data_IF_283935077568
#
_entry.id   IF_283935077568
#
_cell.length_a   1.000
_cell.length_b   1.000
_cell.length_c   1.000
_cell.angle_alpha   90.00
_cell.angle_beta   90.00
_cell.angle_gamma   90.00
#
_symmetry.space_group_name_H-M   'P 1'
#
loop_
_entity.id
_entity.type
_entity.pdbx_description
1 polymer ?
#
# COMPACT_ATOMS: atom_id res chain seq x y z
N UNK A 1 12.30 18.50 -17.18
CA UNK A 1 11.78 19.25 -17.41
C UNK A 1 12.22 20.11 -19.01
N UNK A 2 13.28 19.54 -19.94
CA UNK A 2 13.21 19.56 -21.23
C UNK A 2 12.29 18.72 -22.08
N UNK A 3 11.98 17.39 -21.46
CA UNK A 3 10.76 16.00 -22.04
C UNK A 3 9.38 17.15 -21.95
N UNK A 4 9.45 17.57 -21.12
CA UNK A 4 7.77 18.40 -20.90
C UNK A 4 7.40 19.94 -21.83
N UNK A 5 9.02 20.59 -22.01
CA UNK A 5 8.54 21.46 -23.09
C UNK A 5 8.39 20.45 -24.04
N UNK A 6 8.81 19.35 -24.65
CA UNK A 6 9.02 19.18 -26.20
C UNK A 6 7.50 18.68 -26.22
N UNK A 7 6.94 17.93 -25.36
CA UNK A 7 5.36 17.17 -25.67
C UNK A 7 4.30 18.74 -25.16
N UNK A 8 4.61 19.69 -24.81
CA UNK A 8 3.83 21.14 -25.28
C UNK A 8 4.08 21.26 -26.34
N UNK A 9 4.94 21.47 -26.92
CA UNK A 9 5.33 21.38 -28.32
C UNK A 9 4.63 20.63 -29.16
N UNK A 10 4.77 19.42 -29.25
CA UNK A 10 4.11 18.32 -29.94
C UNK A 10 2.47 18.64 -29.80
N UNK A 11 1.95 18.66 -28.51
CA UNK A 11 0.70 18.67 -28.13
C UNK A 11 0.02 19.90 -29.00
N UNK A 12 0.10 20.83 -29.08
CA UNK A 12 -0.22 22.32 -29.70
C UNK A 12 0.46 22.12 -30.88
N UNK A 13 1.03 21.35 -31.50
CA UNK A 13 1.01 20.68 -33.15
C UNK A 13 0.16 19.93 -33.69
N UNK A 14 -0.08 18.83 -32.76
CA UNK A 14 -1.27 17.92 -32.60
C UNK A 14 -2.68 18.69 -33.06
N UNK A 15 -2.55 20.01 -31.79
CA UNK A 15 -4.19 20.60 -32.01
C UNK A 15 -4.16 21.10 -33.24
N UNK A 16 -3.07 22.00 -33.87
CA UNK A 16 -2.48 22.89 -35.03
C UNK A 16 -3.14 21.95 -36.23
N UNK A 17 -3.03 20.35 -36.10
CA UNK A 17 -2.80 19.93 -37.54
C UNK A 17 -4.15 19.61 -37.59
N UNK A 18 -4.91 19.38 -36.37
CA UNK A 18 -6.25 18.98 -35.87
C UNK A 18 -7.74 20.12 -36.63
N UNK A 19 -7.13 21.24 -36.01
CA UNK A 19 -7.35 22.37 -36.69
C UNK A 19 -7.37 22.47 -38.44
N UNK A 20 -5.99 22.29 -38.65
CA UNK A 20 -5.61 22.50 -40.16
C UNK A 20 -6.63 21.18 -40.82
N UNK A 21 -7.09 20.32 -40.44
CA UNK A 21 -7.79 19.04 -41.17
C UNK A 21 -9.29 19.72 -41.09
N UNK A 22 -9.59 20.48 -40.09
CA UNK A 22 -11.34 21.10 -39.77
C UNK A 22 -11.73 22.21 -40.90
N UNK A 23 -10.21 22.90 -41.03
CA UNK A 23 -10.53 24.04 -41.83
C UNK A 23 -10.61 23.66 -43.55
N UNK A 24 -10.11 22.54 -44.05
CA UNK A 24 -10.12 22.11 -45.28
C UNK A 24 -11.20 21.17 -45.41
N UNK A 25 -11.97 20.88 -44.65
CA UNK A 25 -13.55 20.10 -45.03
C UNK A 25 -14.70 21.61 -45.11
N UNK A 26 -14.14 22.58 -44.93
CA UNK A 26 -15.35 23.48 -45.72
C UNK A 26 -14.25 24.53 -47.14
N UNK A 27 -13.52 23.94 -47.53
CA UNK A 27 -13.22 24.30 -48.62
C UNK A 27 -13.89 23.47 -50.02
N UNK A 28 -14.00 22.35 -49.87
CA UNK A 28 -14.40 21.46 -50.99
C UNK A 28 -15.95 21.36 -50.84
N UNK A 29 -16.95 22.84 -51.55
CA UNK A 29 -18.84 22.39 -51.34
C UNK A 29 -18.58 23.23 -52.73
N UNK A 30 -17.82 22.70 -53.91
CA UNK A 30 -18.10 23.13 -55.24
C UNK A 30 -18.32 22.19 -55.82
N UNK A 31 -18.68 20.38 -55.90
CA UNK A 31 -18.69 19.37 -57.19
C UNK A 31 -19.82 18.89 -56.72
N UNK A 32 -20.32 17.90 -58.19
CA UNK A 32 -22.02 17.83 -57.36
C UNK A 32 -22.29 16.11 -57.38
N UNK A 33 -22.62 15.72 -56.70
CA UNK A 33 -23.33 14.13 -55.93
C UNK A 33 -22.29 13.22 -55.62
N UNK A 34 -21.60 13.33 -54.03
CA UNK A 34 -21.62 12.45 -53.61
C UNK A 34 -22.13 12.30 -51.88
N UNK A 35 -23.03 11.82 -51.64
CA UNK A 35 -23.71 12.03 -49.90
C UNK A 35 -22.61 11.67 -49.01
N UNK A 36 -22.25 12.85 -47.83
CA UNK A 36 -21.14 12.95 -47.49
C UNK A 36 -21.71 12.85 -45.89
N UNK A 37 -22.88 11.58 -45.39
CA UNK A 37 -22.83 11.86 -43.87
C UNK A 37 -22.87 10.67 -43.17
N UNK A 38 -21.99 10.13 -43.88
CA UNK A 38 -21.44 8.92 -43.16
C UNK A 38 -20.23 8.89 -42.46
N UNK A 39 -19.30 9.22 -43.49
CA UNK A 39 -17.66 9.46 -43.44
C UNK A 39 -17.29 10.33 -42.74
N UNK A 40 -17.84 11.75 -42.74
CA UNK A 40 -17.66 12.62 -41.44
C UNK A 40 -17.68 12.18 -40.18
N UNK A 41 -18.81 11.80 -40.02
CA UNK A 41 -19.22 11.23 -38.36
C UNK A 41 -18.15 10.21 -38.15
N UNK A 42 -17.72 9.01 -38.71
CA UNK A 42 -16.61 7.97 -38.52
C UNK A 42 -15.16 8.80 -38.51
N UNK A 43 -14.61 9.75 -39.20
CA UNK A 43 -13.69 10.13 -38.87
C UNK A 43 -13.42 10.59 -38.08
N UNK A 44 -14.48 11.61 -37.58
CA UNK A 44 -14.45 12.16 -36.08
C UNK A 44 -14.20 11.24 -34.54
N UNK A 45 -15.45 10.37 -35.07
CA UNK A 45 -15.48 9.39 -34.15
C UNK A 45 -13.84 8.26 -33.64
N UNK A 46 -13.48 8.11 -34.78
CA UNK A 46 -11.83 7.68 -34.65
C UNK A 46 -10.70 8.43 -33.85
N UNK A 47 -10.99 9.79 -34.75
CA UNK A 47 -10.13 10.49 -33.88
C UNK A 47 -9.77 10.70 -32.42
N UNK A 48 -11.59 11.17 -32.47
CA UNK A 48 -11.69 10.72 -30.88
C UNK A 48 -11.44 9.89 -30.15
N UNK A 49 -11.34 8.42 -30.69
CA UNK A 49 -10.94 7.68 -29.77
C UNK A 49 -9.95 7.65 -30.01
N UNK A 50 -8.70 7.72 -31.18
CA UNK A 50 -7.34 7.83 -31.02
C UNK A 50 -6.60 8.65 -30.20
N UNK A 51 -7.46 9.82 -29.94
CA UNK A 51 -7.06 10.65 -28.86
C UNK A 51 -7.20 10.11 -27.52
N UNK A 52 -8.77 9.29 -26.97
CA UNK A 52 -8.38 8.85 -26.57
C UNK A 52 -7.72 7.92 -25.80
N UNK A 53 -7.67 6.96 -26.81
CA UNK A 53 -6.56 6.11 -26.16
C UNK A 53 -5.02 6.46 -26.23
N UNK A 54 -4.81 7.70 -27.32
CA UNK A 54 -3.46 8.10 -27.14
C UNK A 54 -3.60 9.02 -25.10
N UNK A 55 -4.54 9.50 -24.85
CA UNK A 55 -4.64 10.08 -23.85
C UNK A 55 -4.60 8.65 -22.50
N UNK A 56 -5.34 7.75 -22.95
CA UNK A 56 -4.63 6.50 -21.79
C UNK A 56 -3.52 5.97 -21.81
N UNK A 57 -2.99 5.47 -23.03
CA UNK A 57 -1.72 5.53 -23.31
C UNK A 57 -0.40 6.12 -22.34
N UNK A 58 -0.67 7.61 -22.53
CA UNK A 58 -0.13 8.43 -21.90
C UNK A 58 0.13 8.62 -20.61
N UNK A 59 -1.62 8.41 -19.91
CA UNK A 59 -1.71 8.34 -18.94
C UNK A 59 -1.11 6.94 -17.94
N UNK A 60 -1.15 6.23 -18.75
CA UNK A 60 -0.57 4.85 -18.30
C UNK A 60 1.08 4.81 -18.24
N UNK A 61 1.51 5.86 -19.56
CA UNK A 61 3.09 5.51 -19.56
C UNK A 61 3.61 6.73 -18.57
N UNK A 62 3.06 7.25 -17.96
CA UNK A 62 3.32 8.35 -17.31
C UNK A 62 3.03 8.33 -15.58
N UNK A 63 2.02 7.18 -14.81
CA UNK A 63 2.04 7.06 -14.02
C UNK A 63 3.27 6.13 -13.14
N UNK A 64 4.03 8.07 -12.38
CA UNK A 64 5.27 7.62 -11.54
C UNK A 64 5.06 6.44 -10.65
N UNK A 65 5.45 5.41 -10.43
CA UNK A 65 5.76 4.63 -9.33
C UNK A 65 5.02 5.07 -8.46
N UNK A 66 4.59 4.55 -7.51
CA UNK A 66 3.76 4.83 -6.05
C UNK A 66 4.77 4.93 -5.42
N UNK A 67 5.64 5.94 -4.32
CA UNK A 67 6.56 5.68 -3.30
C UNK A 67 6.70 4.60 -2.61
N UNK A 68 7.81 4.30 -2.41
CA UNK A 68 7.59 3.34 -0.83
C UNK A 68 7.64 4.33 0.25
N UNK A 69 6.98 3.77 1.26
CA UNK A 69 6.24 4.32 2.45
C UNK A 69 7.91 3.92 3.33
N UNK A 70 8.43 4.99 4.29
CA UNK A 70 9.26 4.79 5.26
C UNK A 70 8.71 3.89 6.41
N UNK A 71 7.97 4.04 6.86
CA UNK A 71 6.96 3.30 7.75
C UNK A 71 5.29 3.09 7.37
N UNK A 72 5.03 2.08 7.39
CA UNK A 72 3.48 1.61 7.44
C UNK A 72 3.27 0.71 8.19
N UNK A 73 2.01 1.35 8.76
CA UNK A 73 1.27 0.20 10.08
C UNK A 73 -0.08 0.24 9.73
N UNK A 74 -0.91 -1.17 9.68
CA UNK A 74 -2.38 -1.33 9.32
C UNK A 74 -2.95 -0.99 10.43
N UNK A 75 -2.37 -1.03 11.90
CA UNK A 75 -2.93 -1.32 13.44
C UNK A 75 -4.29 -1.99 13.18
N UNK A 76 -3.94 -3.27 12.73
CA UNK A 76 -4.82 -4.16 13.27
C UNK A 76 -4.52 -5.56 13.14
N UNK A 77 -5.17 -6.68 13.65
CA UNK A 77 -4.58 -8.02 13.87
C UNK A 77 -4.65 -8.54 12.54
N UNK A 78 -3.42 -9.29 12.19
CA UNK A 78 -2.48 -10.02 13.12
C UNK A 78 -1.05 -9.02 13.06
N UNK A 79 -0.74 -7.87 12.29
CA UNK A 79 0.49 -7.11 12.33
C UNK A 79 0.19 -6.23 12.81
N UNK A 80 0.09 -6.18 14.02
CA UNK A 80 -0.66 -5.08 15.18
C UNK A 80 0.65 -4.24 15.69
N UNK A 81 0.69 -2.92 14.60
CA UNK A 81 2.28 -1.78 15.34
C UNK A 81 3.15 -2.30 15.06
N UNK A 82 3.52 -3.09 14.11
CA UNK A 82 4.45 -4.02 13.20
C UNK A 82 4.47 -3.11 11.76
N UNK A 83 6.11 -2.45 11.43
CA UNK A 83 6.32 -1.67 10.39
C UNK A 83 6.24 -3.21 8.90
N UNK A 84 5.12 -2.21 8.31
CA UNK A 84 5.15 -3.41 6.91
C UNK A 84 5.67 -2.74 5.56
N UNK A 85 6.49 -1.49 5.90
CA UNK A 85 7.78 -0.96 5.01
C UNK A 85 8.65 -1.80 5.09
N UNK A 86 9.08 -2.66 5.86
CA UNK A 86 10.39 -3.29 5.73
C UNK A 86 11.75 -2.58 6.45
N UNK A 87 11.74 -0.92 6.41
CA UNK A 87 12.56 -0.45 7.22
C UNK A 87 12.87 -0.85 8.88
N UNK A 88 12.08 -1.80 9.11
CA UNK A 88 12.16 -2.11 10.82
C UNK A 88 11.72 -0.91 11.86
N UNK A 89 10.79 -0.07 11.55
CA UNK A 89 10.64 1.34 11.99
C UNK A 89 9.89 0.87 13.24
N UNK A 90 10.41 0.74 14.72
CA UNK A 90 9.22 0.07 15.69
C UNK A 90 8.63 1.37 16.50
N UNK A 91 7.42 0.58 16.23
CA UNK A 91 6.43 1.29 17.43
C UNK A 91 6.78 0.66 18.90
N UNK A 92 7.14 1.56 19.62
CA UNK A 92 6.73 0.81 21.27
C UNK A 92 5.11 0.32 21.36
N UNK A 93 5.72 -0.68 22.08
CA UNK A 93 4.14 -1.30 22.82
C UNK A 93 4.63 -0.84 24.01
N UNK A 94 4.51 0.37 24.14
CA UNK A 94 3.47 1.02 25.32
C UNK A 94 2.35 1.24 25.56
N UNK A 95 1.76 1.63 26.45
CA UNK A 95 -0.03 2.07 26.64
C UNK A 95 -0.71 1.30 26.25
N UNK A 96 -2.07 1.74 26.88
CA UNK A 96 -3.67 1.39 26.68
C UNK A 96 -4.04 1.06 25.09
N UNK A 97 -4.97 0.19 24.90
CA UNK A 97 -5.59 0.25 23.85
C UNK A 97 -6.37 -0.84 23.97
N UNK A 98 -8.10 -0.33 22.31
CA UNK A 98 -8.52 -1.60 22.02
C UNK A 98 -8.64 -1.91 20.71
N UNK A 99 -9.03 -2.97 20.27
CA UNK A 99 -9.28 -3.40 19.00
C UNK A 99 -11.05 -2.91 18.78
N UNK A 100 -10.68 -2.81 17.52
CA UNK A 100 -12.26 -1.87 16.95
C UNK A 100 -12.20 -2.13 15.72
N UNK A 101 -13.70 -2.02 15.06
CA UNK A 101 -13.85 -2.06 13.70
C UNK A 101 -13.53 -1.36 13.16
N UNK A 102 -12.77 -1.16 11.52
CA UNK A 102 -11.81 -0.76 11.03
C UNK A 102 -12.72 0.32 10.18
N UNK A 103 -12.00 0.97 8.81
CA UNK A 103 -12.70 1.83 8.01
C UNK A 103 -13.69 0.71 6.73
N UNK A 104 -13.28 -0.72 6.85
CA UNK A 104 -13.60 -1.29 5.66
C UNK A 104 -14.69 -2.21 6.63
N UNK A 105 -15.09 -2.35 7.87
CA UNK A 105 -16.06 -3.15 8.54
C UNK A 105 -15.38 -4.35 9.61
N UNK A 106 -14.22 -4.51 9.00
CA UNK A 106 -13.45 -5.29 10.07
C UNK A 106 -13.59 -5.33 11.59
N UNK A 107 -13.77 -5.58 12.33
CA UNK A 107 -14.31 -5.73 13.75
C UNK A 107 -12.42 -5.35 14.48
N UNK A 108 -11.85 -5.81 14.28
CA UNK A 108 -10.52 -5.66 14.57
C UNK A 108 -9.59 -4.78 13.70
N UNK A 109 -10.04 -4.01 13.07
CA UNK A 109 -9.37 -3.15 11.47
C UNK A 109 -8.27 -1.80 12.00
N UNK A 110 -8.87 -1.39 13.16
CA UNK A 110 -8.36 -0.53 13.80
C UNK A 110 -8.12 -0.52 15.01
N UNK A 111 -7.30 0.40 15.57
CA UNK A 111 -6.93 0.61 17.41
C UNK A 111 -7.95 1.62 17.65
N UNK A 112 -8.51 1.68 19.16
CA UNK A 112 -8.93 2.81 19.33
C UNK A 112 -7.85 2.87 20.62
N UNK A 113 -7.63 4.53 20.42
CA UNK A 113 -7.40 5.15 21.59
C UNK A 113 -8.16 5.55 22.36
N UNK A 114 -7.97 5.84 23.56
CA UNK A 114 -8.79 5.77 24.41
C UNK A 114 -9.04 7.28 25.43
N UNK A 115 -7.90 8.07 25.07
CA UNK A 115 -8.08 9.31 25.55
C UNK A 115 -7.65 9.19 27.12
N UNK A 116 -6.62 8.43 27.18
CA UNK A 116 -6.58 8.41 28.63
C UNK A 116 -5.11 8.34 29.18
N UNK A 117 -4.10 8.80 30.05
CA UNK A 117 -2.64 9.38 30.37
C UNK A 117 -1.90 7.88 29.85
N UNK A 118 -2.72 6.86 30.11
CA UNK A 118 -1.85 5.94 29.20
C UNK A 118 -2.10 5.32 27.70
N UNK A 119 -3.12 6.08 27.34
CA UNK A 119 -2.99 5.81 26.05
C UNK A 119 -2.33 6.19 24.53
N UNK A 120 -1.59 5.98 24.47
CA UNK A 120 -0.51 6.27 23.52
C UNK A 120 0.49 5.55 22.77
N UNK A 121 0.88 5.73 21.70
CA UNK A 121 1.99 5.03 21.19
C UNK A 121 3.43 6.23 21.29
N UNK A 122 4.53 5.57 20.53
CA UNK A 122 5.82 6.43 20.93
C UNK A 122 6.78 5.74 19.82
N UNK A 123 6.82 6.49 18.73
CA UNK A 123 7.80 5.98 17.31
C UNK A 123 9.19 6.77 17.83
N UNK A 124 10.31 6.03 18.43
CA UNK A 124 11.49 6.65 18.84
C UNK A 124 12.14 7.16 17.77
N UNK A 125 12.82 7.88 18.40
CA UNK A 125 13.70 9.06 17.46
C UNK A 125 14.48 8.05 16.15
N UNK A 126 14.28 7.77 14.81
CA UNK A 126 14.66 6.88 13.88
C UNK A 126 15.23 7.77 12.77
N UNK A 127 16.60 7.49 11.57
CA UNK A 127 16.57 8.37 10.87
C UNK A 127 15.81 7.92 9.99
N UNK A 128 14.95 6.69 9.44
CA UNK A 128 14.11 6.71 8.52
C UNK A 128 12.79 7.45 8.50
N UNK A 129 12.64 8.49 9.54
CA UNK A 129 11.38 9.19 10.05
C UNK A 129 11.25 10.22 10.36
N UNK A 130 12.74 10.53 10.33
CA UNK A 130 14.10 11.84 10.09
C UNK A 130 14.01 12.37 8.64
N UNK A 131 12.72 12.29 8.08
CA UNK A 131 12.59 13.54 6.76
C UNK A 131 13.29 14.23 6.29
N UNK A 132 13.36 15.14 7.09
CA UNK A 132 14.15 16.49 6.60
C UNK A 132 14.34 17.16 6.08
N UNK A 133 13.36 16.87 4.86
CA UNK A 133 13.38 17.45 3.46
C UNK A 133 11.78 17.86 3.56
N UNK A 134 11.25 16.51 2.89
CA UNK A 134 9.98 16.60 2.80
C UNK A 134 9.44 15.15 3.10
N UNK A 135 8.00 15.12 3.53
CA UNK A 135 7.16 14.08 3.82
C UNK A 135 5.71 14.40 3.88
N UNK A 136 5.09 13.05 3.59
CA UNK A 136 3.94 12.59 3.66
C UNK A 136 3.88 11.79 4.87
N UNK A 137 2.63 12.42 5.38
CA UNK A 137 1.72 11.19 6.80
C UNK A 137 0.17 11.15 6.55
N UNK A 138 -0.13 10.38 6.05
CA UNK A 138 -1.24 9.72 5.83
C UNK A 138 -2.49 8.72 6.87
N UNK A 139 -3.19 8.53 7.28
CA UNK A 139 -4.07 7.66 8.17
C UNK A 139 -5.77 7.86 7.71
N UNK A 140 -6.02 6.62 8.37
CA UNK A 140 -7.97 6.14 8.59
C UNK A 140 -7.79 6.91 9.94
N UNK A 141 -8.98 7.78 10.62
CA UNK A 141 -9.62 8.05 11.78
C UNK A 141 -10.53 8.36 11.96
N UNK A 142 -11.50 8.07 13.10
CA UNK A 142 -12.71 8.25 13.08
C UNK A 142 -12.48 8.67 15.25
N UNK A 143 -12.23 10.26 15.09
CA UNK A 143 -12.69 11.06 16.22
C UNK A 143 -13.09 11.28 17.15
N UNK A 144 -13.11 11.35 18.39
CA UNK A 144 -14.70 11.37 19.32
C UNK A 144 -13.83 12.84 20.00
N UNK A 145 -12.67 13.27 20.03
CA UNK A 145 -12.36 14.35 21.08
C UNK A 145 -11.44 15.23 19.76
N UNK A 146 -11.06 16.65 20.91
CA UNK A 146 -9.64 16.99 20.50
C UNK A 146 -8.35 16.69 20.70
N UNK A 147 -7.54 16.87 20.45
CA UNK A 147 -5.76 16.23 20.49
C UNK A 147 -5.40 16.31 19.50
N UNK A 148 -3.75 15.79 19.90
CA UNK A 148 -2.91 15.36 18.55
C UNK A 148 -3.25 13.63 18.00
N UNK A 149 -2.73 13.84 16.94
CA UNK A 149 -3.19 12.58 15.87
C UNK A 149 -1.96 11.88 16.22
N UNK A 150 -0.86 13.05 15.95
CA UNK A 150 0.66 12.68 16.13
C UNK A 150 1.63 14.09 16.71
N UNK A 151 2.48 13.48 16.70
CA UNK A 151 3.14 14.59 17.47
C UNK A 151 5.09 14.70 17.60
N UNK A 152 5.78 15.30 16.22
CA UNK A 152 7.11 15.34 17.18
C UNK A 152 7.50 16.33 17.95
N UNK A 153 8.42 15.58 19.24
CA UNK A 153 8.65 16.49 20.16
C UNK A 153 7.98 16.72 21.12
N UNK A 154 7.94 16.14 22.34
CA UNK A 154 6.63 15.21 23.16
C UNK A 154 6.28 16.60 23.90
N UNK A 155 6.81 17.19 24.27
CA UNK A 155 7.08 18.45 25.33
C UNK A 155 6.54 20.11 25.04
N UNK A 156 6.72 19.91 23.42
CA UNK A 156 6.90 21.41 22.36
C UNK A 156 6.23 21.65 21.43
N UNK A 157 6.29 22.80 20.93
CA UNK A 157 5.82 23.60 20.23
C UNK A 157 6.61 23.00 18.77
N UNK A 158 8.18 22.63 19.09
CA UNK A 158 9.11 22.89 17.93
C UNK A 158 9.18 21.67 16.65
N UNK A 159 8.47 20.68 17.48
CA UNK A 159 8.30 19.37 16.30
C UNK A 159 7.27 19.90 15.13
N UNK A 160 7.17 18.61 14.33
CA UNK A 160 6.30 18.55 13.38
C UNK A 160 4.63 18.14 13.93
N UNK A 161 3.37 19.10 14.20
CA UNK A 161 2.42 18.68 14.83
C UNK A 161 1.57 18.43 14.10
N UNK A 162 0.29 17.37 14.01
CA UNK A 162 -0.82 17.12 13.47
C UNK A 162 -2.10 17.12 14.59
N UNK A 163 -2.83 18.04 14.40
CA UNK A 163 -3.82 17.81 15.80
C UNK A 163 -5.35 17.74 15.32
N UNK A 164 -6.21 17.71 16.01
CA UNK A 164 -7.37 18.47 15.73
C UNK A 164 -7.73 18.94 16.98
N UNK A 165 -7.03 20.65 16.52
CA UNK A 165 -7.07 21.68 17.82
C UNK A 165 -8.81 21.85 18.55
N UNK A 166 -9.82 21.54 17.71
CA UNK A 166 -11.49 21.54 18.41
C UNK A 166 -11.86 19.89 17.90
N UNK A 167 -12.85 19.93 18.10
CA UNK A 167 -13.68 18.35 17.65
C UNK A 167 -13.62 18.36 16.26
N UNK A 168 -13.76 19.58 16.00
CA UNK A 168 -14.16 19.22 14.39
C UNK A 168 -13.04 20.13 13.28
N UNK A 169 -11.91 20.57 13.81
CA UNK A 169 -10.85 21.21 13.11
C UNK A 169 -9.79 20.63 13.07
N UNK A 170 -8.88 20.04 12.00
CA UNK A 170 -8.18 19.66 11.38
C UNK A 170 -7.01 20.48 11.63
N UNK A 171 -5.79 20.74 12.15
CA UNK A 171 -4.55 21.79 12.39
C UNK A 171 -3.49 20.92 12.16
N UNK A 172 -2.37 21.41 11.17
CA UNK A 172 -0.82 21.20 10.97
C UNK A 172 -0.26 22.42 10.92
N UNK A 173 0.96 22.12 11.34
CA UNK A 173 1.73 22.96 11.64
C UNK A 173 3.61 22.32 11.69
N UNK A 174 4.38 22.78 10.55
CA UNK A 174 5.56 22.37 10.30
C UNK A 174 6.56 22.81 10.65
N UNK A 175 7.04 23.40 11.73
CA UNK A 175 8.66 24.17 11.98
C UNK A 175 9.45 23.74 11.68
N UNK A 176 10.53 24.71 11.49
CA UNK A 176 12.04 24.72 11.43
C UNK A 176 12.72 23.79 12.18
N UNK A 177 13.62 22.93 11.57
CA UNK A 177 14.11 22.11 12.68
C UNK A 177 15.21 22.40 13.36
N UNK A 178 15.92 23.89 13.32
CA UNK A 178 16.93 24.05 14.14
C UNK A 178 16.93 25.18 14.66
N UNK A 179 15.71 26.17 14.38
CA UNK A 179 15.08 27.15 14.97
C UNK A 179 13.71 26.68 16.00
N UNK A 180 12.87 26.37 15.60
CA UNK A 180 11.50 25.65 15.69
C UNK A 180 10.82 27.08 15.50
N UNK A 181 11.67 27.27 14.31
CA UNK A 181 10.60 28.61 13.69
C UNK A 181 9.23 28.24 13.08
N UNK A 182 8.16 28.45 13.32
CA UNK A 182 6.38 28.35 13.09
C UNK A 182 5.86 29.56 11.50
N UNK A 183 5.74 28.77 10.76
CA UNK A 183 5.30 29.13 9.48
C UNK A 183 3.54 29.20 9.56
N UNK A 184 3.29 29.63 8.42
CA UNK A 184 1.62 29.66 8.36
C UNK A 184 0.83 28.11 8.43
N UNK A 185 0.04 27.80 9.62
CA UNK A 185 -0.55 27.01 9.52
C UNK A 185 -1.69 26.63 8.81
N UNK A 186 -1.55 25.37 8.21
CA UNK A 186 -3.03 24.30 7.34
C UNK A 186 -4.05 24.21 8.36
N UNK A 187 -5.28 24.55 7.90
CA UNK A 187 -6.56 24.01 8.87
C UNK A 187 -7.68 23.58 8.20
N UNK A 188 -8.28 22.92 8.73
CA UNK A 188 -10.37 22.66 8.10
C UNK A 188 -10.47 22.25 8.89
N UNK A 189 -11.47 22.99 8.88
CA UNK A 189 -13.04 22.99 9.78
C UNK A 189 -14.32 22.16 9.68
N UNK A 190 -15.03 22.14 10.35
CA UNK A 190 -16.48 21.32 9.50
C UNK A 190 -16.44 19.72 9.50
N UNK A 191 -15.08 19.39 10.29
CA UNK A 191 -15.17 17.85 9.72
C UNK A 191 -15.50 17.25 10.66
N UNK A 192 -16.82 16.20 9.93
CA UNK A 192 -17.52 15.32 11.35
C UNK A 192 -17.10 14.40 12.46
N UNK A 193 -17.16 14.55 13.69
CA UNK A 193 -16.57 13.56 14.13
C UNK A 193 -17.69 12.09 14.47
N UNK A 194 -17.08 11.02 14.71
CA UNK A 194 -17.43 10.01 15.09
C UNK A 194 -17.64 8.96 13.57
N UNK A 195 -17.44 9.75 12.47
CA UNK A 195 -17.07 8.86 11.10
C UNK A 195 -15.64 9.14 10.62
N UNK A 196 -15.71 7.79 9.77
CA UNK A 196 -14.06 7.45 9.26
C UNK A 196 -14.02 8.15 8.13
N UNK A 197 -12.88 9.30 8.48
CA UNK A 197 -11.82 9.93 7.31
C UNK A 197 -10.52 9.16 6.84
N UNK A 198 -10.52 9.56 5.90
CA UNK A 198 -8.32 9.42 5.71
C UNK A 198 -8.10 10.75 5.28
N UNK A 199 -6.96 10.77 6.72
CA UNK A 199 -6.52 12.32 6.77
C UNK A 199 -4.72 12.39 6.40
N UNK A 200 -4.54 13.19 6.32
CA UNK A 200 -3.09 13.74 5.98
C UNK A 200 -2.69 14.87 5.54
N UNK A 201 -1.49 15.04 5.68
CA UNK A 201 -0.55 16.12 4.72
C UNK A 201 0.64 15.78 4.00
N UNK A 202 1.04 16.60 3.06
CA UNK A 202 2.26 17.06 2.44
C UNK A 202 3.12 18.35 2.54
N UNK A 203 4.58 17.98 2.67
CA UNK A 203 5.43 19.24 2.82
C UNK A 203 6.25 18.79 1.32
N UNK A 204 6.41 19.57 0.18
CA UNK A 204 7.57 19.21 -0.58
C UNK A 204 8.80 20.52 -0.48
N UNK A 205 9.99 19.96 0.19
CA UNK A 205 11.14 21.14 0.15
C UNK A 205 11.31 21.40 -1.09
N UNK A 206 11.09 20.70 -2.47
CA UNK A 206 11.35 21.59 -3.47
C UNK A 206 10.53 22.88 -4.21
N UNK A 207 9.14 22.74 -3.42
CA UNK A 207 8.84 23.76 -4.10
C UNK A 207 7.93 24.64 -3.11
N UNK A 208 8.53 24.63 -1.40
CA UNK A 208 8.19 24.90 -0.53
C UNK A 208 6.85 24.96 -0.01
N UNK A 209 5.64 24.66 -0.74
CA UNK A 209 4.40 23.84 -0.56
C UNK A 209 4.10 23.04 0.47
N UNK A 210 3.05 23.32 1.58
CA UNK A 210 2.49 22.27 1.99
C UNK A 210 1.18 22.29 2.00
N UNK A 211 0.23 20.75 2.17
CA UNK A 211 -0.89 20.25 1.49
C UNK A 211 -1.11 19.69 2.67
N UNK A 212 -3.07 19.91 3.28
CA UNK A 212 -4.08 19.35 3.72
C UNK A 212 -5.12 18.46 2.74
N UNK A 213 -5.30 17.03 3.32
CA UNK A 213 -5.97 16.18 2.32
C UNK A 213 -6.86 15.51 3.58
N UNK A 214 -8.27 15.66 3.26
CA UNK A 214 -9.43 14.61 3.80
C UNK A 214 -9.94 13.75 2.85
N UNK A 215 -10.29 12.60 2.45
CA UNK A 215 -10.48 11.65 1.82
C UNK A 215 -10.31 11.78 0.65
N UNK A 216 -8.62 11.68 0.42
CA UNK A 216 -7.74 12.22 -0.89
C UNK A 216 -8.41 12.96 -1.89
N UNK A 217 -8.39 14.35 -1.22
CA UNK A 217 -9.07 15.46 -1.71
C UNK A 217 -8.29 16.35 -0.80
N UNK A 218 -7.46 17.18 -1.98
CA UNK A 218 -6.88 18.10 -1.19
C UNK A 218 -7.74 19.76 -0.91
N UNK A 219 -7.72 19.78 0.84
CA UNK A 219 -8.58 20.96 1.24
C UNK A 219 -7.86 22.29 1.84
N UNK A 220 -6.52 22.26 1.93
CA UNK A 220 -6.25 23.58 1.65
C UNK A 220 -4.82 23.25 1.74
N UNK A 221 -4.24 24.49 0.89
CA UNK A 221 -2.59 24.28 0.48
C UNK A 221 -1.76 26.22 0.94
N UNK A 222 -0.40 25.88 1.51
CA UNK A 222 0.06 27.13 1.39
C UNK A 222 1.49 27.28 1.19
N UNK A 223 2.37 28.09 0.72
CA UNK A 223 3.67 28.51 0.38
C UNK A 223 4.13 29.11 1.44
N UNK A 224 5.16 27.89 1.74
CA UNK A 224 5.87 28.47 3.57
C UNK A 224 7.04 28.56 3.12
N UNK A 225 8.03 28.59 2.21
CA UNK A 225 9.12 28.31 1.36
C UNK A 225 9.79 27.06 2.04
N UNK A 226 11.11 27.21 1.50
CA UNK A 226 12.22 25.62 1.72
C UNK A 226 12.31 26.12 3.43
N UNK A 227 12.32 25.15 3.91
CA UNK A 227 13.06 24.93 5.52
C UNK A 227 13.29 23.48 5.50
N UNK A 228 14.40 22.87 6.26
CA UNK A 228 14.16 21.84 6.77
C UNK A 228 12.97 21.41 7.87
N UNK A 229 12.47 20.54 8.21
CA UNK A 229 11.32 19.97 9.02
C UNK A 229 11.82 19.37 9.80
N UNK A 230 11.56 20.20 11.42
CA UNK A 230 11.28 19.37 12.72
C UNK A 230 11.22 18.06 12.78
N UNK A 231 11.69 17.05 12.46
CA UNK A 231 11.54 15.40 12.26
C UNK A 231 12.34 14.89 12.94
N UNK A 232 13.24 15.56 13.39
CA UNK A 232 14.44 14.64 14.27
C UNK A 232 14.06 14.58 16.12
N UNK A 233 13.06 14.59 16.09
CA UNK A 233 12.29 13.76 17.58
C UNK A 233 11.24 12.62 17.44
N UNK A 234 11.34 11.79 18.49
CA UNK A 234 10.38 11.13 19.12
C UNK A 234 9.09 11.44 17.92
N UNK A 235 8.31 10.31 18.19
CA UNK A 235 6.85 10.94 17.72
C UNK A 235 5.68 10.24 18.24
N UNK A 236 4.96 11.31 19.02
CA UNK A 236 3.61 10.65 20.03
C UNK A 236 2.47 10.95 19.19
N UNK A 237 1.74 9.25 19.19
CA UNK A 237 0.42 9.62 19.30
C UNK A 237 -0.58 9.58 20.06
N UNK A 238 -1.59 10.19 19.93
CA UNK A 238 -3.05 10.31 20.76
C UNK A 238 -2.68 11.12 22.58
N UNK A 239 -1.27 12.17 22.56
CA UNK A 239 -1.05 11.97 23.02
C UNK A 239 0.29 13.48 22.95
N UNK A 240 0.13 14.60 23.73
CA UNK A 240 1.16 15.12 24.45
C UNK A 240 1.55 14.81 25.39
N UNK A 241 2.99 14.72 25.65
CA UNK A 241 3.57 14.59 26.86
C UNK A 241 4.35 16.16 27.78
N UNK A 242 3.42 16.88 28.21
CA UNK A 242 4.31 17.94 29.08
C UNK A 242 3.74 18.95 28.58
N UNK A 243 3.03 18.95 27.18
CA UNK A 243 2.33 20.08 26.71
C UNK A 243 1.05 20.00 27.29
N UNK A 244 0.73 21.49 28.32
CA UNK A 244 -0.54 21.34 29.39
C UNK A 244 -1.64 22.06 28.64
N UNK A 245 -2.87 21.30 28.70
CA UNK A 245 -4.36 21.85 28.48
C UNK A 245 -4.44 22.70 29.37
N UNK A 246 -4.54 22.29 30.82
CA UNK A 246 -4.37 22.44 32.30
C UNK A 246 -3.30 22.68 33.35
N UNK A 247 -3.40 22.81 34.63
CA UNK A 247 -2.13 22.78 35.13
C UNK A 247 -2.10 21.06 35.33
N UNK A 248 -2.99 20.49 35.41
CA UNK A 248 -3.07 19.25 35.72
C UNK A 248 -3.09 18.12 34.50
N UNK A 249 -3.45 18.96 33.36
CA UNK A 249 -3.92 17.51 32.01
C UNK A 249 -3.39 18.08 30.76
N UNK A 250 -3.30 16.96 29.73
CA UNK A 250 -2.43 17.20 29.19
C UNK A 250 -2.93 17.14 27.79
N UNK A 251 -3.14 17.20 26.77
CA UNK A 251 -3.92 17.02 25.37
C UNK A 251 -3.65 15.58 24.93
N UNK A 252 -4.85 14.92 24.72
CA UNK A 252 -5.23 13.49 24.67
C UNK A 252 -6.36 13.48 23.61
N UNK A 253 -6.10 12.52 22.65
CA UNK A 253 -7.21 12.25 21.31
C UNK A 253 -7.41 10.96 21.97
N UNK A 254 -9.44 10.80 22.24
CA UNK A 254 -10.07 9.46 21.64
C UNK A 254 -10.39 9.60 20.12
N UNK A 255 -9.59 8.31 19.60
CA UNK A 255 -10.16 8.22 18.29
C UNK A 255 -10.00 6.68 17.97
N UNK A 256 -10.32 6.61 16.76
CA UNK A 256 -10.11 4.88 16.09
C UNK A 256 -8.83 5.07 14.67
N UNK A 257 -7.83 4.37 14.61
CA UNK A 257 -7.01 4.89 13.78
C UNK A 257 -6.64 3.59 13.06
N UNK A 258 -6.42 3.01 11.80
CA UNK A 258 -5.86 2.66 11.16
C UNK A 258 -5.00 3.00 9.45
N UNK A 259 -4.27 1.89 9.57
CA UNK A 259 -3.51 2.73 7.70
C UNK A 259 -2.47 3.53 8.12
N UNK A 260 -1.70 3.44 9.18
CA UNK A 260 -0.95 4.59 9.51
C UNK A 260 0.17 4.85 8.45
N UNK A 261 0.73 5.58 7.78
CA UNK A 261 1.67 5.75 6.83
C UNK A 261 2.72 7.07 6.79
N UNK A 262 3.58 7.21 6.59
CA UNK A 262 5.03 7.97 6.25
C UNK A 262 5.78 7.77 4.98
N UNK A 263 5.93 8.70 4.61
CA UNK A 263 6.82 8.74 2.81
C UNK A 263 7.89 10.01 2.92
N UNK A 264 9.00 9.53 2.71
CA UNK A 264 10.26 10.75 2.67
C UNK A 264 10.04 11.69 1.86
N UNK A 265 8.88 11.99 0.79
CA UNK A 265 8.45 13.04 -0.38
C UNK A 265 7.45 13.22 0.14
N UNK A 266 6.84 14.04 -0.89
CA UNK A 266 5.61 14.96 -1.20
C UNK A 266 4.89 13.89 -2.40
N UNK A 267 4.00 12.91 -1.82
CA UNK A 267 3.02 12.60 -2.50
C UNK A 267 2.49 13.36 -3.60
N UNK A 268 1.85 13.13 -4.75
CA UNK A 268 0.81 13.96 -5.67
C UNK A 268 -0.45 13.35 -5.34
N UNK A 269 -1.08 14.36 -5.40
CA UNK A 269 -2.82 14.16 -5.12
C UNK A 269 -3.36 12.40 -5.70
N UNK A 270 -2.58 11.64 -6.87
CA UNK A 270 -3.26 10.65 -6.75
C UNK A 270 -2.47 9.78 -6.55
N UNK A 271 -1.46 9.87 -5.78
CA UNK A 271 -0.44 9.06 -4.97
C UNK A 271 -1.05 9.14 -3.44
N UNK A 272 -1.30 10.06 -3.08
CA UNK A 272 -2.24 10.35 -2.06
C UNK A 272 -4.00 9.17 -1.99
N UNK A 273 -4.57 9.24 -3.30
CA UNK A 273 -5.77 8.48 -3.37
C UNK A 273 -5.33 7.35 -3.30
N UNK A 274 -4.44 6.97 -3.74
CA UNK A 274 -3.85 5.30 -4.14
C UNK A 274 -2.99 5.00 -2.70
N UNK A 275 -3.11 5.71 -1.82
CA UNK A 275 -2.21 5.70 -0.38
C UNK A 275 -3.19 4.91 0.42
N UNK A 276 -4.45 5.75 0.27
CA UNK A 276 -5.85 5.54 1.13
C UNK A 276 -6.09 4.16 1.24
N UNK A 277 -5.85 3.53 0.22
CA UNK A 277 -6.57 1.72 -0.12
C UNK A 277 -5.28 0.64 0.32
N UNK A 278 -4.14 1.36 0.51
CA UNK A 278 -2.98 0.73 0.45
C UNK A 278 -2.76 -0.52 2.03
N UNK A 279 -3.28 -0.03 2.83
CA UNK A 279 -3.95 -1.06 4.01
C UNK A 279 -4.96 -2.42 3.91
N UNK A 280 -6.25 -2.20 2.89
CA UNK A 280 -6.86 -3.16 2.73
C UNK A 280 -6.04 -4.46 1.87
N UNK A 281 -6.99 -5.80 2.83
CA UNK A 281 -6.46 -7.17 2.53
C UNK A 281 -6.29 -7.33 0.86
N UNK A 282 -7.23 -6.06 0.35
CA UNK A 282 -6.37 -7.16 -0.96
C UNK A 282 -5.32 -6.18 -2.11
N UNK A 283 -5.22 -5.26 -1.52
CA UNK A 283 -4.34 -4.48 -1.57
C UNK A 283 -2.67 -4.67 -1.03
N UNK A 284 -2.48 -5.39 0.68
CA UNK A 284 -1.47 -5.67 1.32
C UNK A 284 -1.19 -7.22 0.81
N UNK A 285 -1.56 -7.65 0.21
CA UNK A 285 -1.36 -8.83 -0.61
C UNK A 285 -1.85 -9.26 -2.13
N UNK A 286 -2.26 -8.52 -2.96
CA UNK A 286 -2.45 -8.61 -4.13
C UNK A 286 -1.20 -9.30 -5.25
N UNK A 287 -0.25 -8.99 -4.67
CA UNK A 287 1.05 -9.95 -5.22
C UNK A 287 1.41 -11.05 -4.95
N UNK A 288 0.60 -11.48 -3.85
CA UNK A 288 0.64 -12.90 -3.60
C UNK A 288 -0.43 -14.07 -4.33
N UNK A 289 -1.26 -13.05 -5.16
CA UNK A 289 -2.01 -14.33 -6.02
C UNK A 289 -1.66 -13.46 -7.78
N UNK A 290 -1.19 -12.23 -7.49
CA UNK A 290 -1.21 -12.09 -9.09
C UNK A 290 0.41 -11.83 -9.38
N UNK A 291 1.13 -13.35 -9.91
CA UNK A 291 1.90 -13.43 -9.84
C UNK A 291 2.38 -14.77 -11.44
N UNK A 292 3.74 -14.81 -12.13
CA UNK A 292 3.79 -16.07 -12.66
C UNK A 292 4.71 -17.03 -12.53
N UNK A 293 4.52 -18.07 -12.55
CA UNK A 293 4.95 -19.20 -12.51
C UNK A 293 6.74 -19.31 -13.23
N UNK A 294 7.26 -18.55 -12.43
CA UNK A 294 9.13 -18.81 -13.10
C UNK A 294 9.68 -20.15 -13.54
N UNK A 295 9.66 -20.48 -14.76
CA UNK A 295 10.29 -21.94 -14.99
C UNK A 295 11.43 -22.11 -15.51
N UNK A 296 12.04 -20.93 -15.82
CA UNK A 296 13.61 -20.46 -16.01
C UNK A 296 14.07 -19.29 -15.76
N UNK A 297 15.33 -18.77 -15.04
CA UNK A 297 15.67 -17.79 -14.97
C UNK A 297 15.98 -16.54 -16.18
N UNK A 298 16.18 -17.29 -17.47
CA UNK A 298 16.28 -16.60 -18.59
C UNK A 298 14.86 -15.97 -19.07
N UNK A 299 14.15 -16.52 -18.50
CA UNK A 299 12.17 -16.29 -18.73
C UNK A 299 11.87 -14.53 -18.07
N UNK A 300 13.18 -14.37 -17.39
CA UNK A 300 12.19 -13.73 -16.21
C UNK A 300 12.94 -11.89 -17.25
N UNK A 301 11.00 -11.74 -17.01
CA UNK A 301 11.16 -9.66 -17.26
C UNK A 301 11.42 -9.18 -15.95
N UNK A 302 11.79 -7.66 -16.30
CA UNK A 302 11.83 -6.54 -15.43
C UNK A 302 10.34 -6.79 -15.26
N UNK A 303 10.47 -6.06 -13.57
CA UNK A 303 8.84 -5.54 -13.03
C UNK A 303 7.55 -6.23 -13.25
N UNK A 304 7.72 -8.15 -13.58
CA UNK A 304 7.28 -8.95 -13.37
C UNK A 304 7.39 -9.42 -11.76
N UNK A 305 5.76 -9.73 -11.26
CA UNK A 305 6.16 -10.73 -9.93
C UNK A 305 5.93 -12.25 -10.46
N UNK A 306 6.66 -12.47 -9.96
CA UNK A 306 7.13 -14.01 -10.17
C UNK A 306 6.89 -15.21 -8.75
N UNK A 307 6.22 -16.10 -8.73
CA UNK A 307 6.59 -17.38 -7.93
C UNK A 307 7.23 -18.83 -8.66
N UNK A 308 7.92 -19.84 -7.62
CA UNK A 308 8.58 -20.76 -7.89
C UNK A 308 7.48 -21.83 -7.87
N UNK A 309 7.28 -22.72 -8.90
CA UNK A 309 5.91 -24.38 -8.77
C UNK A 309 6.89 -25.07 -7.96
N UNK A 310 6.90 -26.19 -7.38
CA UNK A 310 6.79 -27.15 -6.77
C UNK A 310 5.92 -27.68 -5.97
N UNK A 311 6.56 -29.07 -5.21
CA UNK A 311 5.62 -29.72 -4.45
C UNK A 311 5.51 -28.97 -2.93
N UNK A 312 6.95 -28.67 -2.16
CA UNK A 312 7.60 -27.46 -1.16
C UNK A 312 7.81 -26.50 -1.58
N UNK A 313 7.49 -25.67 -0.99
CA UNK A 313 7.47 -24.13 -1.25
C UNK A 313 9.48 -23.73 -1.17
N UNK A 314 9.58 -22.84 -2.10
CA UNK A 314 10.82 -22.64 -2.74
C UNK A 314 11.56 -21.05 -2.88
N UNK A 315 12.48 -21.03 -1.97
CA UNK A 315 13.12 -19.24 -2.08
C UNK A 315 14.69 -19.62 -2.84
N UNK A 316 14.71 -18.12 -2.72
CA UNK A 316 16.21 -17.69 -3.60
C UNK A 316 17.39 -18.26 -2.73
N UNK A 317 18.13 -18.29 -2.67
CA UNK A 317 19.46 -18.64 -1.29
C UNK A 317 19.92 -17.17 -0.66
N UNK A 318 19.96 -16.99 0.27
CA UNK A 318 20.32 -15.89 0.66
C UNK A 318 22.12 -15.67 1.14
N UNK A 319 22.91 -16.53 0.47
CA UNK A 319 23.82 -16.91 0.73
C UNK A 319 24.68 -16.95 -0.43
N UNK A 320 25.78 -16.73 -0.73
CA UNK A 320 26.78 -16.87 -1.75
C UNK A 320 26.94 -18.72 -2.59
N UNK A 321 25.92 -18.10 -3.62
CA UNK A 321 26.51 -19.80 -3.82
C UNK A 321 27.85 -20.58 -4.39
N UNK A 322 28.38 -21.87 -4.22
CA UNK A 322 29.61 -22.46 -4.86
C UNK A 322 29.44 -22.55 -6.57
N UNK A 323 30.58 -22.63 -6.97
CA UNK A 323 31.28 -22.48 -8.27
C UNK A 323 30.06 -23.09 -9.18
N UNK A 324 29.83 -24.37 -8.96
CA UNK A 324 29.09 -25.16 -9.77
C UNK A 324 27.63 -25.31 -10.01
N UNK A 325 26.46 -25.15 -9.06
CA UNK A 325 25.54 -25.46 -8.49
C UNK A 325 24.43 -24.24 -9.64
N UNK A 326 24.62 -22.86 -9.57
CA UNK A 326 24.03 -22.03 -9.57
C UNK A 326 24.48 -20.54 -9.52
N UNK A 327 23.89 -19.71 -10.22
CA UNK A 327 24.63 -17.95 -10.19
C UNK A 327 23.98 -17.08 -9.89
N UNK A 328 22.81 -16.86 -9.49
CA UNK A 328 22.01 -15.65 -8.79
C UNK A 328 21.27 -15.99 -7.48
N UNK A 329 21.77 -15.31 -6.54
CA UNK A 329 20.83 -15.10 -5.01
C UNK A 329 20.59 -14.08 -4.82
N UNK A 330 20.77 -14.02 -3.44
CA UNK A 330 19.84 -12.32 -2.90
C UNK A 330 21.24 -12.13 -1.63
N UNK A 331 21.53 -11.15 -1.40
CA UNK A 331 22.60 -10.64 -0.27
C UNK A 331 21.63 -10.28 0.65
N UNK A 332 20.60 -10.66 1.32
CA UNK A 332 20.56 -10.84 2.66
C UNK A 332 19.45 -11.56 2.98
N UNK A 333 18.74 -11.22 3.76
CA UNK A 333 17.52 -12.31 4.32
C UNK A 333 16.08 -11.77 3.84
N UNK A 334 15.05 -13.32 3.57
CA UNK A 334 13.96 -12.86 3.18
C UNK A 334 13.04 -11.81 4.20
N UNK A 335 12.18 -11.12 3.51
CA UNK A 335 11.21 -10.34 4.28
C UNK A 335 10.68 -11.44 5.50
N UNK A 336 10.18 -10.95 6.56
CA UNK A 336 8.78 -11.75 6.79
C UNK A 336 7.20 -11.04 6.68
N UNK A 337 5.97 -11.89 6.62
CA UNK A 337 5.04 -11.90 6.58
C UNK A 337 4.84 -10.48 6.64
N UNK A 338 5.09 -10.14 7.80
CA UNK A 338 4.63 -8.37 8.31
C UNK A 338 5.12 -7.47 7.50
N UNK A 339 6.27 -7.54 7.05
CA UNK A 339 7.20 -6.67 6.62
C UNK A 339 6.81 -5.96 5.04
N UNK A 340 5.50 -6.47 4.46
CA UNK A 340 5.40 -6.44 3.45
C UNK A 340 6.57 -5.93 2.24
N UNK A 341 6.40 -5.72 1.12
CA UNK A 341 7.27 -5.94 -0.12
C UNK A 341 8.56 -4.60 0.52
N UNK A 342 9.65 -5.92 0.35
CA UNK A 342 10.89 -5.14 0.59
C UNK A 342 12.18 -5.22 -0.63
N UNK A 343 13.03 -3.83 -1.24
CA UNK A 343 13.65 -4.26 -2.10
C UNK A 343 15.54 -4.95 -1.32
N UNK A 344 15.66 -6.00 -2.28
CA UNK A 344 16.90 -6.22 -1.89
C UNK A 344 17.59 -6.25 -2.93
N UNK A 345 19.19 -6.46 -2.66
CA UNK A 345 20.19 -6.93 -3.44
C UNK A 345 20.08 -8.06 -4.20
N UNK A 346 20.14 -8.11 -5.82
CA UNK A 346 20.42 -9.48 -6.53
C UNK A 346 21.32 -9.46 -7.00
N UNK A 347 22.29 -10.55 -6.54
CA UNK A 347 23.59 -10.91 -7.03
C UNK A 347 23.62 -12.02 -8.11
N UNK A 348 24.88 -11.81 -9.03
CA UNK A 348 24.94 -12.94 -9.60
C UNK A 348 26.38 -12.97 -10.02
N UNK A 349 26.67 -14.30 -9.08
CA UNK A 349 27.91 -14.92 -8.71
C UNK A 349 29.02 -15.11 -10.28
N UNK A 350 30.28 -14.61 -9.97
CA UNK A 350 31.00 -14.66 -11.66
C UNK A 350 32.49 -15.46 -11.38
N UNK A 351 33.21 -15.41 -12.17
CA UNK A 351 34.19 -15.93 -12.48
C UNK A 351 35.30 -16.05 -10.77
N UNK A 352 35.54 -15.10 -10.08
CA UNK A 352 36.18 -14.68 -9.10
C UNK A 352 35.62 -13.96 -8.15
N UNK A 353 33.87 -13.48 -7.93
CA UNK A 353 33.40 -12.91 -6.90
C UNK A 353 32.17 -14.12 -6.75
N UNK A 354 31.38 -13.45 -5.48
CA UNK A 354 30.22 -13.72 -5.43
C UNK A 354 29.39 -12.94 -6.23
N UNK A 355 29.31 -11.65 -6.05
CA UNK A 355 28.60 -10.71 -6.47
C UNK A 355 29.33 -9.95 -7.74
N UNK A 356 29.55 -10.12 -8.68
CA UNK A 356 30.23 -9.67 -10.31
C UNK A 356 29.19 -8.39 -10.25
N UNK A 357 28.05 -9.26 -10.90
CA UNK A 357 26.76 -8.49 -11.21
C UNK A 357 25.25 -8.08 -10.20
N UNK A 358 25.25 -7.07 -10.39
CA UNK A 358 23.76 -6.72 -9.65
C UNK A 358 22.81 -6.22 -10.16
N UNK A 359 21.67 -6.62 -9.63
CA UNK A 359 20.33 -6.24 -9.61
C UNK A 359 19.73 -5.93 -8.17
N UNK A 360 18.60 -5.53 -8.54
CA UNK A 360 17.39 -5.40 -7.70
C UNK A 360 16.04 -6.77 -8.08
N UNK A 361 15.40 -6.89 -6.65
CA UNK A 361 14.61 -7.78 -6.74
C UNK A 361 13.78 -7.19 -5.23
N UNK A 362 12.66 -7.03 -5.47
CA UNK A 362 10.98 -6.62 -4.28
C UNK A 362 11.18 -8.36 -4.27
N UNK A 363 10.61 -8.42 -2.66
CA UNK A 363 10.49 -9.83 -2.25
C UNK A 363 9.31 -9.64 -1.43
N UNK A 364 8.07 -9.98 -1.64
CA UNK A 364 6.83 -10.18 -0.72
C UNK A 364 6.92 -11.77 0.14
N UNK A 365 6.96 -11.80 1.50
CA UNK A 365 6.74 -13.23 2.17
C UNK A 365 5.04 -13.55 1.79
N UNK A 366 4.68 -14.17 1.21
CA UNK A 366 3.62 -14.82 1.04
C UNK A 366 3.27 -15.66 2.17
N UNK A 367 2.04 -16.59 2.30
CA UNK A 367 2.00 -17.67 3.85
C UNK A 367 2.38 -19.07 2.71
N UNK A 368 3.51 -19.35 3.54
CA UNK A 368 4.77 -20.22 3.40
C UNK A 368 5.46 -19.91 2.11
N UNK A 369 5.55 -19.27 1.38
CA UNK A 369 6.25 -18.80 -0.38
C UNK A 369 6.69 -17.20 -0.31
N UNK A 370 7.54 -17.20 -1.41
CA UNK A 370 7.83 -16.12 -1.39
C UNK A 370 7.34 -15.42 -2.63
N UNK A 371 7.12 -14.83 -3.31
CA UNK A 371 7.45 -14.08 -4.92
C UNK A 371 7.83 -12.87 -4.90
N UNK A 372 8.67 -12.94 -6.10
CA UNK A 372 9.79 -11.96 -6.56
C UNK A 372 9.72 -10.94 -7.43
N UNK A 373 9.90 -9.96 -7.72
CA UNK A 373 9.90 -9.14 -8.98
C UNK A 373 11.16 -8.32 -8.65
N UNK A 374 12.21 -9.07 -10.04
CA UNK A 374 13.22 -8.19 -10.73
C UNK A 374 13.24 -6.75 -11.44
N UNK A 375 14.37 -5.90 -11.31
CA UNK A 375 14.67 -4.39 -11.58
C UNK A 375 16.01 -4.75 -12.10
N UNK A 376 16.49 -3.90 -13.29
CA UNK A 376 17.41 -3.78 -13.78
C UNK A 376 18.44 -5.30 -14.37
N UNK A 377 17.81 -6.38 -14.32
CA UNK A 377 18.36 -7.46 -14.75
C UNK A 377 19.12 -7.46 -15.71
N UNK A 378 20.62 -7.99 -15.90
CA UNK A 378 21.37 -7.82 -17.01
C UNK A 378 21.39 -8.72 -18.13
N UNK A 379 21.93 -8.59 -19.23
CA UNK A 379 21.69 -9.26 -20.05
C UNK A 379 21.77 -10.81 -19.76
N UNK A 380 20.54 -11.80 -19.92
CA UNK A 380 20.93 -12.81 -19.18
C UNK A 380 21.15 -13.96 -20.23
N UNK A 381 22.29 -14.97 -19.68
CA UNK A 381 22.65 -16.00 -20.96
C UNK A 381 21.68 -16.95 -20.09
N UNK A 382 21.96 -18.44 -21.12
CA UNK A 382 21.26 -19.80 -20.98
C UNK A 382 21.86 -20.45 -19.91
N UNK A 383 22.88 -20.14 -19.45
CA UNK A 383 23.60 -20.99 -18.40
C UNK A 383 23.13 -20.53 -17.25
N UNK A 384 22.53 -18.91 -17.31
CA UNK A 384 22.13 -18.67 -15.82
C UNK A 384 21.11 -18.81 -15.00
N UNK A 385 21.39 -19.83 -13.73
CA UNK A 385 20.68 -20.46 -13.10
C UNK A 385 20.20 -19.79 -12.11
N UNK A 386 19.16 -19.64 -11.10
CA UNK A 386 18.89 -19.33 -9.83
C UNK A 386 19.13 -20.20 -8.62
N UNK A 387 19.84 -19.56 -7.65
CA UNK A 387 20.28 -20.63 -6.69
C UNK A 387 18.94 -21.11 -5.89
N UNK A 388 17.81 -21.44 -5.97
CA UNK A 388 16.62 -22.15 -4.81
C UNK A 388 17.35 -23.24 -3.93
N UNK A 389 16.91 -22.90 -2.59
CA UNK A 389 16.47 -23.89 -1.98
C UNK A 389 14.87 -24.33 -1.45
N UNK A 390 15.03 -25.26 -1.28
CA UNK A 390 13.60 -26.11 -0.99
C UNK A 390 13.28 -25.92 0.77
N UNK A 391 12.06 -25.26 0.85
CA UNK A 391 11.51 -24.97 2.31
C UNK A 391 10.70 -26.73 2.72
N UNK A 392 11.68 -26.87 3.93
CA UNK A 392 11.09 -28.53 3.87
C UNK A 392 9.75 -28.20 5.41
N UNK A 393 9.36 -27.21 5.62
CA UNK A 393 8.32 -27.38 6.59
C UNK A 393 6.88 -26.57 6.03
N UNK A 394 7.19 -25.76 4.37
CA UNK A 394 5.99 -25.03 3.85
C UNK A 394 5.36 -25.65 3.01
N UNK A 395 4.27 -26.38 2.85
CA UNK A 395 3.35 -27.13 2.09
C UNK A 395 2.72 -25.83 1.22
N UNK A 396 2.30 -25.48 -0.19
CA UNK A 396 1.88 -24.40 -1.02
C UNK A 396 0.44 -24.91 -0.78
N UNK A 397 -0.17 -23.40 -0.73
CA UNK A 397 -1.79 -23.00 0.38
C UNK A 397 -2.77 -24.07 -0.63
N UNK A 398 -2.45 -24.50 -1.80
CA UNK A 398 -3.74 -25.11 -2.42
C UNK A 398 -3.77 -26.76 -1.70
N UNK A 399 -2.63 -26.81 -1.09
CA UNK A 399 -3.06 -28.45 -0.93
C UNK A 399 -2.89 -27.81 1.03
N UNK A 400 -3.01 -27.18 1.61
CA UNK A 400 -3.62 -26.87 2.36
C UNK A 400 -5.25 -27.15 3.14
N UNK A 401 -5.89 -26.33 2.41
CA UNK A 401 -7.87 -26.17 2.44
C UNK A 401 -8.22 -27.36 1.87
N UNK A 402 -9.05 -28.52 2.41
CA UNK A 402 -10.07 -29.16 1.44
C UNK A 402 -11.26 -28.73 1.30
N UNK A 403 -11.75 -28.90 -0.22
CA UNK A 403 -13.44 -28.43 -0.32
C UNK A 403 -14.94 -29.34 0.49
N UNK A 404 -15.46 -28.27 0.95
CA UNK A 404 -16.74 -29.22 1.09
C UNK A 404 -17.79 -28.75 0.43
N UNK A 405 -17.83 -28.90 -1.27
CA UNK A 405 -19.26 -28.15 -2.24
C UNK A 405 -20.98 -28.60 -1.43
N UNK A 406 -21.56 -27.36 -1.27
CA UNK A 406 -22.52 -27.30 -1.05
C UNK A 406 -22.86 -27.21 0.50
N UNK A 407 -22.10 -26.79 0.93
CA UNK A 407 -22.12 -26.37 2.48
C UNK A 407 -21.52 -24.94 2.88
N UNK A 408 -21.97 -24.42 3.93
CA UNK A 408 -21.60 -23.39 4.48
C UNK A 408 -21.97 -22.53 5.70
N UNK A 409 -20.20 -22.70 6.27
CA UNK A 409 -20.40 -22.64 7.80
C UNK A 409 -21.08 -20.89 8.42
N UNK A 410 -21.90 -20.76 9.48
CA UNK A 410 -22.79 -19.77 9.42
C UNK A 410 -22.35 -19.47 11.22
N UNK A 411 -22.83 -18.52 11.32
CA UNK A 411 -22.73 -17.64 13.11
C UNK A 411 -20.87 -17.66 13.18
N UNK A 412 -19.87 -17.98 12.68
CA UNK A 412 -18.29 -18.04 12.51
C UNK A 412 -17.90 -16.68 11.64
N UNK A 413 -18.27 -16.17 10.64
CA UNK A 413 -17.66 -15.45 9.66
C UNK A 413 -17.40 -14.00 10.58
N UNK A 414 -16.67 -14.09 10.35
CA UNK A 414 -15.66 -12.82 11.15
C UNK A 414 -15.42 -12.02 10.14
N UNK A 415 -15.27 -12.00 8.75
CA UNK A 415 -14.97 -11.05 7.69
C UNK A 415 -15.79 -11.35 6.21
N UNK A 416 -15.97 -10.80 5.75
CA UNK A 416 -17.02 -10.79 4.50
C UNK A 416 -16.05 -10.15 3.26
N UNK A 417 -15.29 -10.44 1.95
CA UNK A 417 -15.33 -9.24 1.00
C UNK A 417 -15.88 -10.00 -0.21
N UNK A 418 -15.79 -9.23 -1.03
CA UNK A 418 -16.70 -9.18 -2.35
C UNK A 418 -15.91 -9.17 -3.70
N UNK A 419 -15.80 -9.91 -4.68
CA UNK A 419 -15.32 -9.45 -6.07
C UNK A 419 -14.33 -10.48 -5.59
N UNK A 420 -14.18 -11.14 -4.98
CA UNK A 420 -13.02 -12.29 -5.04
C UNK A 420 -13.30 -13.11 -5.93
N UNK A 421 -11.87 -13.50 -6.81
CA UNK A 421 -12.11 -14.27 -8.18
C UNK A 421 -11.89 -15.72 -8.69
N UNK A 422 -11.36 -16.22 -7.09
CA UNK A 422 -11.52 -17.59 -6.84
C UNK A 422 -11.20 -17.91 -5.39
N UNK A 423 -11.74 -19.13 -4.83
CA UNK A 423 -11.58 -19.55 -3.74
C UNK A 423 -10.12 -19.95 -3.07
N UNK A 424 -9.20 -20.36 -3.97
CA UNK A 424 -8.05 -19.95 -3.54
C UNK A 424 -7.43 -18.90 -3.42
N UNK A 425 -7.99 -17.57 -3.42
CA UNK A 425 -7.60 -16.63 -3.33
C UNK A 425 -8.43 -16.12 -2.25
N UNK A 426 -9.59 -16.58 -1.49
CA UNK A 426 -10.12 -16.36 -0.20
C UNK A 426 -9.44 -17.44 0.75
N UNK A 427 -9.02 -18.39 0.28
CA UNK A 427 -8.44 -19.32 1.01
C UNK A 427 -7.09 -18.46 1.97
N UNK A 428 -6.00 -17.68 0.31
CA UNK A 428 -5.01 -17.22 0.76
C UNK A 428 -5.56 -15.79 2.32
N UNK A 429 -6.63 -15.06 2.01
CA UNK A 429 -7.03 -14.27 2.83
C UNK A 429 -7.02 -14.89 4.36
N UNK A 430 -7.53 -16.10 4.35
CA UNK A 430 -7.49 -17.16 5.36
C UNK A 430 -6.55 -17.25 5.83
N UNK A 431 -5.47 -17.56 5.12
CA UNK A 431 -3.82 -17.67 5.69
C UNK A 431 -3.42 -16.66 6.33
N UNK A 432 -3.74 -15.43 5.70
CA UNK A 432 -2.93 -14.01 6.06
C UNK A 432 -2.91 -13.87 7.31
N UNK A 433 -4.61 -14.40 7.63
CA UNK A 433 -5.00 -14.10 9.23
C UNK A 433 -4.94 -15.23 9.86
N UNK A 434 -3.84 -16.09 9.73
CA UNK A 434 -3.46 -17.65 10.33
C UNK A 434 -4.03 -17.80 11.64
N UNK A 435 -3.82 -16.83 12.53
CA UNK A 435 -4.03 -16.70 14.48
C UNK A 435 -5.74 -16.45 14.09
N UNK A 436 -6.55 -16.11 13.34
CA UNK A 436 -7.72 -15.96 13.66
C UNK A 436 -8.75 -16.90 12.95
N UNK A 437 -8.00 -16.88 11.40
CA UNK A 437 -9.25 -17.75 10.30
C UNK A 437 -8.83 -19.14 10.47
N UNK A 438 -9.69 -19.76 10.58
CA UNK A 438 -9.56 -21.45 10.76
C UNK A 438 -10.51 -22.06 9.32
N UNK A 439 -11.22 -21.35 8.73
CA UNK A 439 -11.89 -21.62 7.41
C UNK A 439 -12.49 -21.10 6.90
N UNK A 440 -12.96 -21.04 5.59
CA UNK A 440 -13.75 -19.93 4.77
C UNK A 440 -14.88 -20.85 3.84
N UNK A 441 -15.74 -20.02 3.85
CA UNK A 441 -16.94 -19.83 2.41
C UNK A 441 -16.66 -19.12 1.53
N UNK A 442 -17.50 -19.75 0.60
CA UNK A 442 -17.17 -18.69 -1.07
C UNK A 442 -17.92 -19.34 -1.89
N UNK A 443 -18.68 -18.16 -2.61
CA UNK A 443 -19.58 -18.35 -3.51
C UNK A 443 -19.03 -18.18 -4.96
N UNK A 444 -19.09 -18.73 -5.38
CA UNK A 444 -18.97 -17.77 -7.19
C UNK A 444 -20.16 -17.29 -8.12
N UNK A 445 -20.82 -17.59 -7.16
CA UNK A 445 -22.50 -17.21 -8.16
C UNK A 445 -22.81 -15.92 -7.27
N UNK A 446 -22.81 -15.67 -6.15
CA UNK A 446 -22.56 -14.69 -5.59
C UNK A 446 -21.55 -13.36 -5.99
N UNK A 447 -21.73 -13.23 -7.02
CA UNK A 447 -20.39 -11.99 -7.71
C UNK A 447 -18.65 -12.23 -6.33
N UNK A 448 -18.59 -13.55 -5.88
CA UNK A 448 -17.14 -14.52 -5.71
C UNK A 448 -17.11 -13.76 -4.28
N UNK A 449 -18.51 -13.65 -3.53
CA UNK A 449 -18.43 -13.52 -1.99
C UNK A 449 -17.03 -14.73 -1.49
N UNK A 450 -16.34 -13.82 -0.42
CA UNK A 450 -15.25 -14.78 0.17
C UNK A 450 -15.67 -14.55 1.63
N UNK A 451 -16.06 -15.17 2.78
CA UNK A 451 -16.09 -15.10 4.08
C UNK A 451 -15.01 -16.08 4.73
N UNK A 452 -14.62 -15.90 6.14
CA UNK A 452 -13.51 -15.92 6.63
C UNK A 452 -14.26 -16.47 7.84
N UNK A 453 -13.80 -17.21 8.32
CA UNK A 453 -14.18 -18.40 9.78
C UNK A 453 -13.12 -18.22 11.09
N UNK A 454 -14.08 -17.71 12.11
CA UNK A 454 -13.03 -18.54 13.32
C UNK A 454 -12.61 -19.96 13.77
N UNK A 455 -13.72 -20.87 12.90
CA UNK A 455 -14.25 -22.02 13.05
C UNK A 455 -14.03 -23.02 12.69
N UNK A 456 -14.91 -23.96 12.65
CA UNK A 456 -14.05 -25.19 11.78
C UNK A 456 -15.65 -26.40 11.90
N UNK A 457 -16.22 -27.16 11.20
CA UNK A 457 -17.04 -27.83 11.17
C UNK A 457 -17.62 -28.90 12.36
N UNK A 458 -16.69 -29.02 13.24
CA UNK A 458 -16.81 -29.31 14.78
C UNK A 458 -17.44 -28.80 15.71
N UNK A 459 -17.86 -27.39 15.33
CA UNK A 459 -18.21 -26.20 16.28
C UNK A 459 -19.46 -26.58 15.85
N UNK A 460 -20.48 -27.59 15.50
CA UNK A 460 -21.80 -27.27 14.87
C UNK A 460 -22.58 -26.45 14.35
N UNK A 461 -21.93 -25.67 13.25
CA UNK A 461 -23.21 -24.85 12.16
C UNK A 461 -22.60 -24.94 11.08
N UNK A 462 -22.44 -26.04 10.20
CA UNK A 462 -22.81 -26.53 8.94
C UNK A 462 -24.35 -26.04 8.22
N UNK A 463 -24.12 -25.38 7.54
CA UNK A 463 -25.81 -24.99 6.39
C UNK A 463 -25.85 -25.85 4.89
N UNK A 464 -26.88 -26.31 5.06
CA UNK A 464 -26.53 -27.05 3.41
C UNK A 464 -27.43 -25.78 2.71
N UNK A 465 -26.16 -25.60 1.69
CA UNK A 465 -26.29 -24.38 0.69
C UNK A 465 -25.95 -24.63 -0.41
N UNK A 466 -25.88 -25.45 -1.79
CA UNK A 466 -25.83 -26.00 -3.00
C UNK A 466 -24.96 -24.48 -4.12
N UNK A 467 -25.35 -23.61 -3.60
CA UNK A 467 -24.45 -22.65 -3.85
C UNK A 467 -23.07 -21.85 -3.72
N UNK A 468 -22.90 -22.39 -2.12
CA UNK A 468 -21.52 -22.24 -1.32
C UNK A 468 -20.74 -23.24 -1.16
N UNK A 469 -19.58 -23.26 -1.06
CA UNK A 469 -18.88 -24.01 -0.87
C UNK A 469 -17.53 -23.45 0.53
N UNK A 470 -17.67 -24.87 0.71
CA UNK A 470 -16.97 -24.28 2.36
C UNK A 470 -15.60 -25.27 2.07
N UNK A 471 -14.67 -24.62 2.67
CA UNK A 471 -13.14 -25.06 2.79
C UNK A 471 -12.48 -25.14 4.22
N UNK A 472 -11.78 -26.37 4.23
CA UNK A 472 -11.28 -26.35 6.01
C UNK A 472 -10.03 -27.12 5.59
N UNK A 473 -9.03 -26.67 6.48
CA UNK A 473 -7.63 -27.14 6.82
C UNK A 473 -7.76 -28.58 6.73
N UNK A 474 -6.53 -30.09 5.65
CA UNK A 474 -6.73 -30.89 5.61
C UNK A 474 -5.58 -31.60 7.25
N UNK A 475 -6.60 -32.53 7.01
CA UNK A 475 -6.37 -33.15 9.04
C UNK A 475 -4.66 -33.68 8.88
N UNK A 476 -3.79 -33.72 7.58
CA UNK A 476 -2.61 -34.31 7.94
C UNK A 476 -1.55 -33.06 8.01
N UNK A 477 -1.80 -31.68 8.46
CA UNK A 477 -0.96 -30.65 8.04
C UNK A 477 -1.02 -29.98 9.36
N UNK A 478 -0.44 -30.48 10.69
CA UNK A 478 -0.20 -29.76 12.30
C UNK A 478 0.78 -28.35 12.13
N UNK A 479 -0.34 -27.19 12.09
CA UNK A 479 0.25 -25.95 11.95
C UNK A 479 1.14 -26.13 13.23
N UNK A 480 2.01 -26.05 14.05
CA UNK A 480 3.39 -25.95 15.13
C UNK A 480 3.50 -24.60 15.28
#
# INVERSE_FOLDING_TARGET
MKAQVLLQKMLVKVRSLARYHQKRTDVTKNAPHFKPSEMQASGKTVLGLLLLSLELTLKNAFVKAMPSPVALYNFSLPDLFEDMSGNGVKLENVGQYQLTEGPTGDKDGAVLFLGTDGSYRILNRNDKTDTRYSITILLWIRHESSGPILQFDRDSWNGVHFWFRTPTELYLQIPERSTGKKYDALTYSSLPTKTWHHVGFTYDYSTGLQRLYVNGTMVAESNVGNHEIATNYEMYFAKSQGLKLTSSSEYKLRARMNCFQIYDQALSPDHVKAARDRCTRKELFMQCFNYQVLKSFVAAKNYVWYGFKGNKAKKIRSSCPSKSDCQVWINSTHPSRPQGTVEHELCVRGASGCCEQKARVEIRQCYGYNVYKFKGLPPLDAHIMICLATDTDNDAPEKIFGPMPGYRLINHVIYTETHVPSPTVCIGYCLLDDKRCKSVNYSARDNGICQLNNATEFDEHLSINQTWDYYKPLQFITFA
#
